data_IF_623727885336
#
_entry.id   IF_623727885336
#
_cell.length_a   1.000
_cell.length_b   1.000
_cell.length_c   1.000
_cell.angle_alpha   90.00
_cell.angle_beta   90.00
_cell.angle_gamma   90.00
#
_symmetry.space_group_name_H-M   'P 1'
#
loop_
_entity.id
_entity.type
_entity.pdbx_description
1 polymer ?
#
# COMPACT_ATOMS: atom_id res chain seq x y z
N UNK A 1 -2.37 -11.91 -38.49
CA UNK A 1 -1.40 -11.29 -37.99
C UNK A 1 -1.02 -12.55 -36.66
N UNK A 2 0.53 -12.35 -36.23
CA UNK A 2 1.05 -13.40 -35.31
C UNK A 2 0.38 -12.72 -33.43
N UNK A 3 0.00 -13.28 -32.87
CA UNK A 3 -0.23 -13.81 -31.35
C UNK A 3 0.68 -13.79 -30.73
N UNK A 4 1.31 -13.27 -29.60
CA UNK A 4 2.82 -13.49 -28.91
C UNK A 4 2.60 -12.92 -27.88
N UNK A 5 3.27 -14.21 -26.94
CA UNK A 5 3.20 -14.25 -25.85
C UNK A 5 5.15 -14.13 -25.35
N UNK A 6 5.88 -12.94 -24.96
CA UNK A 6 6.54 -12.89 -24.19
C UNK A 6 7.25 -12.81 -22.54
N UNK A 7 8.02 -13.87 -22.50
CA UNK A 7 8.54 -13.73 -21.16
C UNK A 7 10.33 -13.16 -21.19
N UNK A 8 10.56 -12.63 -20.18
CA UNK A 8 11.83 -12.63 -19.66
C UNK A 8 12.65 -13.42 -19.01
N UNK A 9 11.74 -14.28 -18.34
CA UNK A 9 12.13 -15.56 -17.51
C UNK A 9 11.37 -17.02 -18.32
N UNK A 10 12.24 -18.11 -18.50
CA UNK A 10 12.22 -19.32 -18.94
C UNK A 10 11.48 -20.36 -17.91
N UNK A 11 10.35 -20.71 -18.54
CA UNK A 11 9.67 -21.85 -17.58
C UNK A 11 8.42 -20.66 -16.39
N UNK A 12 8.47 -19.57 -16.79
CA UNK A 12 7.55 -18.87 -15.86
C UNK A 12 5.67 -18.70 -16.28
N UNK A 13 6.02 -18.93 -18.10
CA UNK A 13 4.54 -19.44 -18.67
C UNK A 13 4.27 -20.88 -19.19
N UNK A 14 3.07 -21.66 -18.44
CA UNK A 14 2.74 -22.75 -18.52
C UNK A 14 1.20 -22.69 -19.53
N UNK A 15 0.80 -23.98 -19.97
CA UNK A 15 -0.42 -24.20 -20.33
C UNK A 15 -0.54 -22.83 -21.23
N UNK A 16 -0.38 -22.86 -22.57
CA UNK A 16 -0.72 -21.78 -23.27
C UNK A 16 -1.60 -22.66 -24.09
N UNK A 17 -2.67 -21.87 -24.66
CA UNK A 17 -3.60 -22.50 -25.39
C UNK A 17 -4.74 -21.56 -26.26
N UNK A 18 -5.18 -21.61 -27.18
CA UNK A 18 -5.89 -21.04 -27.67
C UNK A 18 -7.53 -21.33 -27.24
N UNK A 19 -8.75 -20.04 -26.82
CA UNK A 19 -9.88 -20.56 -26.35
C UNK A 19 -10.61 -19.87 -27.40
N UNK A 20 -10.34 -19.92 -28.85
CA UNK A 20 -11.40 -19.35 -29.98
C UNK A 20 -11.20 -18.03 -29.86
N UNK A 21 -12.13 -17.53 -31.09
CA UNK A 21 -12.35 -15.97 -31.38
C UNK A 21 -13.08 -15.23 -30.26
N UNK A 22 -12.70 -13.89 -30.45
CA UNK A 22 -13.74 -12.91 -29.45
C UNK A 22 -14.81 -12.24 -30.76
N UNK A 23 -15.60 -12.74 -31.13
CA UNK A 23 -16.43 -11.60 -32.30
C UNK A 23 -16.41 -11.98 -33.29
N UNK A 24 -16.21 -10.93 -34.35
CA UNK A 24 -15.88 -11.45 -35.73
C UNK A 24 -14.26 -10.99 -35.87
N UNK A 25 -13.57 -11.22 -34.74
CA UNK A 25 -12.02 -10.62 -34.50
C UNK A 25 -11.51 -11.83 -35.45
N UNK A 26 -10.49 -11.67 -36.39
CA UNK A 26 -9.96 -12.61 -36.96
C UNK A 26 -8.63 -12.65 -36.57
N UNK A 27 -8.38 -12.78 -34.93
CA UNK A 27 -7.46 -13.44 -33.86
C UNK A 27 -8.01 -14.32 -32.69
N UNK A 28 -7.52 -15.41 -32.30
CA UNK A 28 -8.29 -16.46 -31.29
C UNK A 28 -7.01 -15.67 -30.20
N UNK A 29 -7.83 -16.00 -28.71
CA UNK A 29 -7.40 -15.54 -27.66
C UNK A 29 -6.86 -16.44 -27.22
N UNK A 30 -5.46 -16.05 -26.55
CA UNK A 30 -4.32 -16.52 -26.07
C UNK A 30 -4.34 -17.08 -24.87
N UNK A 31 -4.76 -17.80 -23.88
CA UNK A 31 -4.59 -18.16 -22.64
C UNK A 31 -3.59 -18.99 -22.21
N UNK A 32 -3.46 -18.32 -21.07
CA UNK A 32 -1.65 -19.53 -20.30
C UNK A 32 -1.63 -18.76 -19.09
N UNK A 33 -1.02 -19.62 -18.48
CA UNK A 33 -1.08 -19.74 -16.49
C UNK A 33 0.28 -19.06 -16.12
N UNK A 34 0.65 -18.00 -15.49
CA UNK A 34 1.78 -17.34 -15.23
C UNK A 34 1.97 -18.34 -13.63
N UNK A 35 3.57 -18.67 -13.57
CA UNK A 35 3.86 -19.54 -12.49
C UNK A 35 4.60 -18.20 -11.64
N UNK A 36 3.56 -17.92 -10.26
CA UNK A 36 4.05 -16.87 -9.62
C UNK A 36 4.65 -17.80 -8.06
N UNK A 37 5.85 -17.58 -8.13
CA UNK A 37 6.38 -17.85 -6.40
C UNK A 37 5.93 -16.77 -5.44
N UNK A 38 5.01 -16.10 -5.51
CA UNK A 38 4.37 -14.97 -4.64
C UNK A 38 4.55 -15.68 -3.15
N UNK A 39 4.90 -15.60 -1.99
CA UNK A 39 5.47 -15.09 -0.58
C UNK A 39 5.06 -13.56 -0.10
N UNK A 40 4.01 -13.27 -0.61
CA UNK A 40 3.03 -12.02 -0.14
C UNK A 40 3.05 -11.78 1.42
N UNK A 41 4.38 -11.21 1.55
CA UNK A 41 4.11 -10.73 2.90
C UNK A 41 3.15 -9.67 3.43
N UNK A 42 2.26 -10.27 3.73
CA UNK A 42 0.85 -8.75 4.42
C UNK A 42 2.03 -8.30 5.51
N UNK A 43 2.91 -6.93 5.58
CA UNK A 43 3.46 -6.42 6.04
C UNK A 43 1.89 -6.05 7.10
N UNK A 44 1.39 -6.03 8.04
CA UNK A 44 0.67 -5.92 8.69
C UNK A 44 1.06 -4.61 9.45
N UNK A 45 1.53 -3.35 8.87
CA UNK A 45 1.84 -2.20 9.32
C UNK A 45 1.00 -1.11 9.83
N UNK A 46 0.43 -0.83 11.20
CA UNK A 46 -0.11 -0.61 11.60
C UNK A 46 0.05 1.22 11.55
N UNK A 47 -0.72 2.19 11.04
CA UNK A 47 -0.74 3.47 11.08
C UNK A 47 -1.53 4.12 12.16
N UNK A 48 -1.31 5.38 12.70
CA UNK A 48 -2.26 6.50 13.44
C UNK A 48 -3.03 7.09 12.18
N UNK A 49 -3.94 6.62 12.58
CA UNK A 49 -5.49 7.54 11.81
C UNK A 49 -5.90 9.05 12.43
N UNK A 50 -4.95 9.63 12.44
CA UNK A 50 -5.03 11.05 12.85
C UNK A 50 -6.59 11.72 12.49
N UNK A 51 -7.37 11.53 10.97
CA UNK A 51 -8.15 11.52 11.15
C UNK A 51 -9.14 11.38 11.57
N UNK A 52 -9.67 10.65 12.55
CA UNK A 52 -10.13 10.70 13.79
C UNK A 52 -9.87 10.28 15.09
N UNK A 53 -9.00 11.22 15.65
CA UNK A 53 -8.35 11.94 16.76
C UNK A 53 -9.17 12.25 17.07
N UNK A 54 -9.12 12.30 18.81
CA UNK A 54 -10.06 13.47 19.74
C UNK A 54 -8.52 14.18 20.06
N UNK A 55 -8.45 15.38 19.20
CA UNK A 55 -7.84 16.38 20.04
C UNK A 55 -8.24 17.33 21.32
N UNK A 56 -9.45 16.76 21.78
CA UNK A 56 -9.91 17.76 22.93
C UNK A 56 -9.05 16.88 24.13
N UNK A 57 -9.68 15.65 23.39
CA UNK A 57 -8.94 14.93 25.31
C UNK A 57 -7.20 14.36 24.61
N UNK A 58 -6.85 15.30 23.90
CA UNK A 58 -5.14 15.17 23.98
C UNK A 58 -4.81 16.30 24.48
N UNK A 59 -5.56 17.66 23.99
CA UNK A 59 -5.24 18.81 24.68
C UNK A 59 -5.11 18.79 26.21
N UNK A 60 -6.70 18.28 26.91
CA UNK A 60 -6.65 17.71 27.98
C UNK A 60 -5.64 16.74 29.02
N UNK A 61 -5.49 15.74 28.08
CA UNK A 61 -4.25 15.27 28.59
C UNK A 61 -2.64 15.49 29.19
N UNK A 62 -2.32 16.51 27.75
CA UNK A 62 -1.03 17.46 28.40
C UNK A 62 -1.18 18.45 29.11
N UNK A 63 -2.58 19.02 29.06
CA UNK A 63 -2.89 20.09 30.21
C UNK A 63 -3.01 19.91 32.04
N UNK A 64 -3.26 18.32 32.09
CA UNK A 64 -3.07 17.99 33.30
C UNK A 64 -1.68 17.64 33.78
N UNK A 65 -1.00 17.22 33.00
CA UNK A 65 0.63 17.61 33.60
C UNK A 65 1.03 18.80 33.84
N UNK A 66 1.36 18.45 35.42
CA UNK A 66 2.34 19.38 36.18
C UNK A 66 3.34 19.76 35.60
N UNK A 67 3.40 20.20 34.83
CA UNK A 67 4.85 21.17 33.78
C UNK A 67 5.75 21.81 34.46
N UNK A 68 5.10 22.61 35.57
CA UNK A 68 6.59 23.37 36.56
C UNK A 68 7.27 22.39 37.16
N UNK A 69 6.72 21.54 37.84
CA UNK A 69 7.25 20.06 38.96
C UNK A 69 8.17 19.50 37.90
N UNK A 70 7.39 18.82 36.37
CA UNK A 70 8.13 17.81 35.97
C UNK A 70 8.85 18.19 35.87
N UNK A 71 9.21 19.74 35.10
CA UNK A 71 10.51 20.18 34.44
C UNK A 71 11.12 21.21 35.74
N UNK A 72 11.20 21.15 36.74
CA UNK A 72 11.63 21.60 37.99
C UNK A 72 13.26 21.20 37.90
N UNK A 73 14.59 22.13 37.80
CA UNK A 73 15.74 21.68 38.06
C UNK A 73 16.44 20.60 36.98
N UNK A 74 15.54 20.71 35.63
CA UNK A 74 16.36 19.42 34.70
C UNK A 74 16.95 20.58 33.47
N UNK A 75 17.42 19.51 32.81
CA UNK A 75 18.99 20.16 31.60
C UNK A 75 17.26 20.26 30.39
N UNK A 76 17.98 20.80 29.68
CA UNK A 76 16.77 21.31 28.39
C UNK A 76 16.91 19.61 27.38
N UNK A 77 17.60 18.93 27.72
CA UNK A 77 17.28 17.34 26.97
C UNK A 77 17.04 16.53 27.63
N UNK A 78 16.60 16.78 28.97
CA UNK A 78 15.85 16.06 30.11
C UNK A 78 14.11 16.08 29.95
N UNK A 79 14.21 17.29 30.11
CA UNK A 79 12.96 17.93 29.42
C UNK A 79 12.55 17.94 28.37
N UNK A 80 13.18 17.52 27.69
CA UNK A 80 12.57 17.54 26.13
C UNK A 80 12.07 15.62 25.93
N UNK A 81 13.12 14.88 26.64
CA UNK A 81 12.99 13.75 26.53
C UNK A 81 11.59 13.19 27.93
N UNK A 82 11.44 13.87 28.90
CA UNK A 82 10.41 14.36 29.72
C UNK A 82 8.37 14.45 28.81
N UNK A 83 8.47 15.70 27.98
CA UNK A 83 7.52 16.10 27.14
C UNK A 83 7.85 14.93 26.02
N UNK A 84 8.64 14.35 25.40
CA UNK A 84 8.09 13.73 24.30
C UNK A 84 7.30 12.26 25.11
N UNK A 85 7.53 12.00 26.17
CA UNK A 85 7.34 10.83 26.89
C UNK A 85 5.50 10.86 27.27
N UNK A 86 5.28 11.89 27.49
CA UNK A 86 3.87 12.44 27.71
C UNK A 86 3.63 12.92 26.43
N UNK A 87 4.12 13.06 25.23
CA UNK A 87 3.37 13.60 24.25
C UNK A 87 3.02 12.24 23.57
N UNK A 88 3.85 10.99 23.46
CA UNK A 88 3.54 9.96 23.12
C UNK A 88 2.51 8.93 23.91
N UNK A 89 2.57 9.51 25.10
CA UNK A 89 1.42 8.46 25.71
C UNK A 89 -0.50 9.25 25.55
N UNK A 90 0.30 10.58 25.84
CA UNK A 90 -1.06 11.43 25.26
C UNK A 90 -1.81 11.19 23.99
N UNK A 91 -0.57 10.87 23.14
CA UNK A 91 -0.96 10.19 21.54
C UNK A 91 -1.48 8.79 21.40
N UNK A 92 -1.00 8.14 21.95
CA UNK A 92 -1.86 6.45 21.86
C UNK A 92 -2.98 6.57 22.52
N UNK A 93 -3.29 6.97 23.90
CA UNK A 93 -5.08 7.42 24.74
C UNK A 93 -6.09 8.37 22.92
N UNK A 94 -5.26 8.86 22.44
CA UNK A 94 -6.50 9.87 21.65
C UNK A 94 -6.54 9.62 20.04
N UNK A 95 -5.53 8.73 19.66
CA UNK A 95 -5.17 8.84 18.30
C UNK A 95 -5.41 7.10 17.86
N UNK A 96 -6.67 6.78 16.91
CA UNK A 96 -7.01 5.42 17.41
C UNK A 96 -5.82 4.95 15.45
N UNK A 97 -5.40 3.79 16.10
CA UNK A 97 -4.48 3.02 14.71
C UNK A 97 -5.68 2.29 13.66
N UNK A 98 -5.13 2.45 12.96
CA UNK A 98 -5.49 1.69 11.35
C UNK A 98 -5.34 0.85 10.88
N UNK A 99 -5.09 -0.35 10.57
CA UNK A 99 -4.45 -1.38 9.50
C UNK A 99 -3.76 -0.87 7.92
N UNK A 100 -3.10 -0.45 7.90
CA UNK A 100 -2.80 -0.40 6.70
C UNK A 100 -3.72 -1.56 6.01
N UNK A 101 -4.48 -1.20 5.56
CA UNK A 101 -4.96 -2.21 4.00
C UNK A 101 -3.87 -2.05 3.07
N UNK A 102 -3.53 -3.22 2.85
CA UNK A 102 -2.72 -3.64 1.90
C UNK A 102 -3.69 -3.54 0.47
N UNK A 103 -4.41 -2.43 0.32
CA UNK A 103 -4.90 -1.77 -1.06
C UNK A 103 -3.49 -2.63 -1.90
N UNK A 104 -4.63 -3.24 -2.81
CA UNK A 104 -4.00 -3.97 -4.10
C UNK A 104 -3.12 -2.75 -5.01
N UNK A 105 -2.79 -1.99 -4.30
CA UNK A 105 -2.24 -0.43 -5.32
C UNK A 105 -0.70 -1.19 -5.62
N UNK A 106 0.37 -2.22 -5.03
CA UNK A 106 1.46 -2.62 -5.81
C UNK A 106 1.08 -3.35 -6.51
N UNK A 107 1.86 -2.45 -8.06
CA UNK A 107 1.62 -3.67 -9.11
C UNK A 107 2.06 -5.11 -9.12
N UNK A 108 1.51 -6.06 -9.66
CA UNK A 108 2.53 -7.08 -9.68
C UNK A 108 3.86 -7.46 -10.12
N UNK A 109 4.70 -8.01 -9.69
CA UNK A 109 5.99 -7.86 -10.33
C UNK A 109 6.09 -7.94 -11.39
N UNK A 110 5.15 -8.31 -12.36
CA UNK A 110 5.12 -8.84 -14.03
C UNK A 110 4.79 -7.96 -14.69
N UNK A 111 4.22 -6.38 -13.81
CA UNK A 111 3.85 -4.93 -14.48
C UNK A 111 4.41 -4.35 -14.25
N UNK A 112 5.05 -3.15 -15.47
CA UNK A 112 5.81 -2.64 -15.25
C UNK A 112 4.88 -1.56 -16.24
N UNK A 113 5.44 0.53 -15.94
CA UNK A 113 4.58 1.59 -16.29
C UNK A 113 4.66 1.23 -17.88
N UNK A 114 5.75 0.79 -18.62
CA UNK A 114 5.13 0.91 -20.54
C UNK A 114 3.90 -0.41 -20.69
N UNK A 115 3.68 -1.53 -20.11
CA UNK A 115 2.79 -2.08 -20.10
C UNK A 115 1.89 -2.19 -19.79
N UNK A 116 1.33 -1.14 -18.98
CA UNK A 116 0.39 -0.92 -18.65
C UNK A 116 0.14 0.04 -20.05
N UNK A 117 0.61 1.60 -19.95
CA UNK A 117 0.62 2.15 -20.98
C UNK A 117 -0.10 1.24 -22.49
N UNK A 118 0.76 0.50 -22.53
CA UNK A 118 0.39 -0.54 -24.08
C UNK A 118 -0.90 -1.03 -23.80
N UNK A 119 -1.29 -1.48 -22.39
CA UNK A 119 -2.56 -1.82 -22.75
C UNK A 119 -3.62 -1.26 -22.57
N UNK A 120 -3.23 0.42 -21.82
CA UNK A 120 -4.34 1.83 -22.13
C UNK A 120 -4.55 1.99 -23.63
N UNK A 121 -3.57 2.02 -24.19
CA UNK A 121 -3.67 2.48 -26.03
C UNK A 121 -4.75 1.27 -26.49
N UNK A 122 -4.02 -0.10 -26.37
CA UNK A 122 -4.78 -1.18 -26.82
C UNK A 122 -6.08 -0.67 -26.55
N UNK A 123 -6.44 -0.61 -25.20
CA UNK A 123 -8.15 -0.13 -24.55
C UNK A 123 -8.90 0.93 -25.16
N UNK A 124 -7.85 1.77 -25.37
CA UNK A 124 -8.73 2.88 -26.03
C UNK A 124 -9.06 2.62 -27.50
N UNK A 125 -8.13 2.02 -27.89
CA UNK A 125 -8.12 1.71 -29.80
C UNK A 125 -9.07 1.25 -29.81
N UNK A 126 -9.88 0.28 -28.94
CA UNK A 126 -10.86 -0.60 -29.20
C UNK A 126 -12.47 -0.25 -28.32
N UNK A 127 -12.06 0.97 -28.13
CA UNK A 127 -13.65 1.90 -27.25
C UNK A 127 -14.41 2.44 -28.09
N UNK A 128 -14.99 1.27 -29.03
CA UNK A 128 -16.27 1.76 -29.55
C UNK A 128 -17.18 2.63 -28.32
#
# INVERSE_FOLDING_TARGET
MLDLVLTNKEGVVRNVKLKGSLGCNDHEMVEFKILKAAKRVHSKLTTLDFRREDFGLFRDLLGRVPWDKALEGRGAQESWLLFKDHLLQAQEGCIPTKKKSGKNTQRPPWMNKELLDKLKHKKEAYRG
#
